data_IF_279975530865
#
_entry.id   IF_279975530865
#
_cell.length_a   1.000
_cell.length_b   1.000
_cell.length_c   1.000
_cell.angle_alpha   90.00
_cell.angle_beta   90.00
_cell.angle_gamma   90.00
#
_symmetry.space_group_name_H-M   'P 1'
#
loop_
_entity.id
_entity.type
_entity.pdbx_description
1 polymer ?
#
# COMPACT_ATOMS: atom_id res chain seq x y z
N UNK A 1 -9.52 -38.75 41.32
CA UNK A 1 -8.29 -37.94 40.78
C UNK A 1 -8.25 -38.04 39.27
N UNK A 2 -8.92 -39.03 38.18
CA UNK A 2 -9.18 -38.25 36.66
C UNK A 2 -9.39 -36.80 36.52
N UNK A 3 -9.77 -36.16 37.06
CA UNK A 3 -10.69 -34.94 36.89
C UNK A 3 -9.29 -33.94 36.95
N UNK A 4 -8.64 -33.84 37.67
CA UNK A 4 -6.89 -32.74 37.73
C UNK A 4 -6.26 -32.89 36.72
N UNK A 5 -5.77 -34.23 36.74
CA UNK A 5 -4.89 -34.51 35.31
C UNK A 5 -5.50 -34.00 33.94
N UNK A 6 -7.06 -34.04 33.62
CA UNK A 6 -7.51 -33.18 32.66
C UNK A 6 -7.40 -32.30 32.10
N UNK A 7 -7.82 -31.32 33.41
CA UNK A 7 -7.68 -29.82 33.73
C UNK A 7 -6.32 -29.26 33.30
N UNK A 8 -5.60 -29.94 34.01
CA UNK A 8 -3.94 -29.62 33.87
C UNK A 8 -3.64 -29.50 32.47
N UNK A 9 -3.81 -31.25 31.47
CA UNK A 9 -3.61 -31.23 30.42
C UNK A 9 -4.58 -30.12 29.21
N UNK A 10 -5.58 -29.84 29.89
CA UNK A 10 -6.19 -28.98 29.05
C UNK A 10 -5.95 -27.51 29.47
N UNK A 11 -5.42 -27.20 30.26
CA UNK A 11 -4.63 -26.06 30.38
C UNK A 11 -3.16 -25.93 29.84
N UNK A 12 -2.21 -27.12 29.92
CA UNK A 12 -1.03 -26.95 28.93
C UNK A 12 -1.42 -26.63 27.15
N UNK A 13 -2.52 -27.72 26.79
CA UNK A 13 -3.03 -27.37 25.49
C UNK A 13 -3.30 -26.20 24.37
N UNK A 14 -3.78 -25.40 25.84
CA UNK A 14 -4.61 -23.94 25.66
C UNK A 14 -2.93 -22.88 25.44
N UNK A 15 -2.31 -22.93 26.54
CA UNK A 15 -1.29 -22.14 26.57
C UNK A 15 -0.21 -22.41 25.04
N UNK A 16 -0.49 -23.72 24.70
CA UNK A 16 0.77 -24.36 23.70
C UNK A 16 -0.41 -23.67 22.12
N UNK A 17 -1.44 -23.85 22.58
CA UNK A 17 -2.39 -23.52 21.12
C UNK A 17 -2.15 -21.38 21.32
N UNK A 18 -2.04 -20.88 22.34
CA UNK A 18 -2.14 -19.53 22.05
C UNK A 18 -0.60 -19.24 21.32
N UNK A 19 0.60 -19.79 21.77
CA UNK A 19 1.77 -19.67 21.53
C UNK A 19 2.21 -19.63 20.52
N UNK A 20 1.24 -20.88 19.53
CA UNK A 20 1.67 -21.21 18.19
C UNK A 20 0.62 -20.33 17.15
N UNK A 21 -0.42 -19.54 17.89
CA UNK A 21 -1.29 -18.65 17.09
C UNK A 21 -0.64 -17.06 17.20
N UNK A 22 0.58 -16.98 18.66
CA UNK A 22 1.45 -16.05 18.41
C UNK A 22 2.02 -15.88 17.46
N UNK A 23 3.22 -17.14 17.36
CA UNK A 23 4.18 -17.44 16.28
C UNK A 23 3.73 -16.87 15.01
N UNK A 24 2.62 -17.97 14.57
CA UNK A 24 2.14 -17.39 13.13
C UNK A 24 1.87 -16.35 12.72
N UNK A 25 0.67 -15.54 13.95
CA UNK A 25 0.58 -14.17 13.56
C UNK A 25 1.68 -13.20 13.36
N UNK A 26 2.78 -13.23 13.86
CA UNK A 26 4.24 -12.64 14.24
C UNK A 26 4.70 -12.88 12.40
N UNK A 27 4.69 -14.33 12.25
CA UNK A 27 5.16 -14.45 10.56
C UNK A 27 4.49 -13.77 9.74
N UNK A 28 3.42 -13.95 9.91
CA UNK A 28 1.88 -13.53 8.43
C UNK A 28 2.62 -11.87 8.72
N UNK A 29 2.34 -11.15 9.98
CA UNK A 29 2.68 -9.71 10.09
C UNK A 29 4.12 -8.99 9.47
N UNK A 30 5.00 -10.06 9.73
CA UNK A 30 6.47 -10.03 8.96
C UNK A 30 6.42 -9.93 7.19
N UNK A 31 5.64 -11.10 6.62
CA UNK A 31 5.41 -11.19 5.23
C UNK A 31 4.71 -10.18 4.53
N UNK A 32 3.84 -9.31 5.32
CA UNK A 32 2.70 -8.39 4.94
C UNK A 32 3.78 -6.95 4.72
N UNK A 33 4.90 -7.23 6.27
CA UNK A 33 5.68 -5.71 6.00
C UNK A 33 7.03 -5.66 5.25
N UNK A 34 7.54 -7.16 4.69
CA UNK A 34 8.19 -7.42 3.99
C UNK A 34 7.67 -7.26 2.42
N UNK A 35 6.71 -7.52 1.73
CA UNK A 35 6.33 -7.01 0.92
C UNK A 35 5.95 -5.89 0.24
N UNK A 36 5.45 -5.32 1.28
CA UNK A 36 4.99 -3.84 1.49
C UNK A 36 6.81 -3.03 1.22
N UNK A 37 7.89 -3.38 2.07
CA UNK A 37 9.57 -2.77 1.48
C UNK A 37 9.58 -3.58 -0.03
N UNK A 38 9.49 -4.49 -0.05
CA UNK A 38 9.67 -4.75 -2.01
C UNK A 38 8.65 -4.28 -3.12
N UNK A 39 7.85 -3.51 -2.29
CA UNK A 39 6.84 -2.76 -3.17
C UNK A 39 8.02 -0.85 -3.40
N UNK A 40 7.76 -0.90 -2.35
CA UNK A 40 8.13 0.89 -2.62
C UNK A 40 9.48 0.63 -2.57
N UNK A 41 10.58 -0.49 -2.35
CA UNK A 41 12.20 -0.85 -3.37
C UNK A 41 12.11 -0.70 -4.48
N UNK A 42 10.78 -1.22 -5.35
CA UNK A 42 10.98 -1.33 -6.47
C UNK A 42 10.26 -0.18 -7.23
N UNK A 43 9.82 0.32 -6.47
CA UNK A 43 9.26 1.61 -7.04
C UNK A 43 10.40 2.68 -6.92
N UNK A 44 10.97 2.97 -6.16
CA UNK A 44 12.79 3.72 -6.01
C UNK A 44 13.77 3.28 -6.85
N UNK A 45 13.45 2.00 -7.55
CA UNK A 45 14.28 1.51 -8.35
C UNK A 45 14.13 1.72 -9.79
N UNK A 46 12.49 2.04 -10.03
CA UNK A 46 11.99 2.15 -11.39
C UNK A 46 12.17 3.77 -11.45
N UNK A 47 12.11 4.48 -10.73
CA UNK A 47 12.30 5.77 -10.72
C UNK A 47 13.36 6.14 -10.77
N UNK A 48 14.55 5.57 -9.89
CA UNK A 48 16.35 6.21 -10.27
C UNK A 48 16.62 5.25 -11.69
N UNK A 49 15.51 4.32 -12.39
CA UNK A 49 16.17 4.13 -13.31
C UNK A 49 16.02 5.06 -15.00
N UNK A 50 15.20 6.28 -14.31
CA UNK A 50 14.99 7.31 -15.50
C UNK A 50 16.20 8.26 -14.87
N UNK A 51 16.58 8.88 -16.10
CA UNK A 51 17.85 9.80 -15.48
C UNK A 51 17.70 10.94 -15.06
N UNK A 52 15.73 11.38 -15.08
CA UNK A 52 15.81 12.84 -14.73
C UNK A 52 15.19 12.51 -13.61
N UNK A 53 15.09 11.23 -12.90
CA UNK A 53 14.32 11.53 -11.63
C UNK A 53 15.37 10.71 -10.73
N UNK A 54 15.31 10.98 -9.13
CA UNK A 54 15.74 10.94 -8.06
C UNK A 54 14.39 9.86 -7.20
N UNK A 55 14.12 9.15 -6.50
CA UNK A 55 13.20 8.89 -5.65
C UNK A 55 14.18 8.08 -4.12
N UNK A 56 13.29 8.17 -3.02
CA UNK A 56 13.85 7.67 -1.99
C UNK A 56 12.74 7.25 -1.00
N UNK A 57 13.07 5.99 -0.21
CA UNK A 57 12.11 5.47 0.24
C UNK A 57 12.27 6.48 1.99
N UNK A 58 11.13 7.28 2.20
CA UNK A 58 11.41 7.52 3.27
C UNK A 58 11.01 6.59 4.65
N UNK A 59 10.00 6.13 4.44
CA UNK A 59 9.31 5.08 5.19
C UNK A 59 9.91 4.69 6.70
N UNK A 60 9.65 5.29 7.88
CA UNK A 60 9.44 4.38 8.75
C UNK A 60 8.21 4.45 9.82
N UNK A 61 7.14 3.73 9.92
CA UNK A 61 6.00 3.62 10.31
C UNK A 61 5.41 5.03 11.69
N UNK A 62 6.61 5.42 12.38
CA UNK A 62 6.52 6.23 13.20
C UNK A 62 6.69 7.39 12.80
N UNK A 63 7.25 7.80 11.39
CA UNK A 63 7.72 9.25 11.59
C UNK A 63 6.99 10.17 11.00
N UNK A 64 5.71 10.43 10.58
CA UNK A 64 4.88 10.90 9.47
C UNK A 64 5.26 11.10 8.50
N UNK A 65 6.26 10.26 7.96
CA UNK A 65 6.67 10.78 6.69
C UNK A 65 5.97 9.82 5.24
N UNK A 66 5.88 10.05 4.12
CA UNK A 66 5.24 9.48 2.80
C UNK A 66 6.35 8.30 2.92
N UNK A 67 5.73 7.33 2.32
CA UNK A 67 6.33 5.73 1.70
C UNK A 67 7.69 5.97 0.92
N UNK A 68 7.47 7.12 -0.10
CA UNK A 68 8.86 7.69 -0.61
C UNK A 68 8.25 9.04 -1.11
N UNK A 69 9.35 9.50 -1.80
CA UNK A 69 9.94 11.12 -2.42
C UNK A 69 10.45 10.57 -3.57
N UNK A 70 9.66 11.20 -4.71
CA UNK A 70 10.03 11.17 -6.53
C UNK A 70 10.22 12.51 -6.49
N UNK A 71 11.32 12.92 -7.26
CA UNK A 71 11.79 14.37 -8.17
C UNK A 71 12.64 14.23 -9.00
N UNK A 72 11.73 15.35 -9.97
CA UNK A 72 12.60 15.26 -11.31
C UNK A 72 13.04 17.02 -11.35
N UNK A 73 14.02 17.53 -11.49
CA UNK A 73 14.32 18.93 -11.16
C UNK A 73 14.43 19.36 -12.36
N UNK A 74 14.67 18.51 -13.25
CA UNK A 74 14.44 18.89 -14.71
C UNK A 74 12.99 19.45 -15.45
N UNK A 75 11.99 18.08 -14.63
CA UNK A 75 10.80 18.85 -15.25
C UNK A 75 9.95 19.36 -13.97
N UNK A 76 10.57 20.17 -13.32
CA UNK A 76 10.11 20.70 -11.98
C UNK A 76 8.81 19.82 -11.47
N UNK A 77 8.75 18.51 -11.00
CA UNK A 77 7.53 17.56 -10.77
C UNK A 77 8.28 17.33 -8.97
N UNK A 78 7.21 16.88 -8.41
CA UNK A 78 7.69 16.19 -7.42
C UNK A 78 6.53 15.63 -6.94
N UNK A 79 6.37 14.24 -6.48
CA UNK A 79 5.63 13.03 -6.19
C UNK A 79 5.86 12.92 -4.65
N UNK A 80 4.72 12.90 -3.83
CA UNK A 80 4.42 11.86 -2.73
C UNK A 80 3.82 10.83 -2.74
N UNK A 81 4.53 9.82 -2.21
CA UNK A 81 3.67 8.23 -2.67
C UNK A 81 3.31 7.72 -1.83
N UNK A 82 2.27 7.18 -1.43
CA UNK A 82 1.83 6.06 -0.51
C UNK A 82 2.14 5.05 -1.18
N UNK A 83 2.24 3.18 -0.85
CA UNK A 83 2.15 2.23 -1.50
C UNK A 83 2.20 1.58 -0.77
N UNK A 84 1.15 1.06 -1.39
CA UNK A 84 -0.14 -0.63 -0.88
C UNK A 84 -0.28 -1.58 -1.82
N UNK A 85 0.25 -2.96 -1.20
CA UNK A 85 0.64 -4.05 -1.95
C UNK A 85 0.08 -5.65 -1.03
N UNK A 86 -0.81 -6.33 -1.49
CA UNK A 86 -1.45 -6.99 -0.82
C UNK A 86 -2.10 -8.56 -2.36
N UNK A 87 -2.25 -9.41 -1.84
CA UNK A 87 -3.16 -10.76 -2.23
C UNK A 87 -4.36 -10.51 -1.89
N UNK A 88 -5.07 -9.36 -1.06
CA UNK A 88 -6.52 -9.60 -1.38
C UNK A 88 -7.08 -8.91 -2.79
N UNK A 89 -8.74 -8.81 -2.99
CA UNK A 89 -9.20 -8.32 -4.04
C UNK A 89 -9.46 -6.73 -3.80
N UNK A 90 -9.20 -6.26 -2.75
CA UNK A 90 -9.28 -5.20 -2.09
C UNK A 90 -8.19 -4.14 -1.71
N UNK A 91 -7.62 -2.90 -1.59
CA UNK A 91 -6.43 -2.28 -0.88
C UNK A 91 -7.01 -1.27 -0.28
N UNK A 92 -7.20 -0.90 0.92
CA UNK A 92 -7.62 0.47 1.66
C UNK A 92 -5.87 1.39 1.84
N UNK A 93 -6.56 2.15 2.22
CA UNK A 93 -5.53 3.36 2.65
C UNK A 93 -6.29 3.75 3.25
N UNK A 94 -5.96 4.56 5.16
CA UNK A 94 -6.03 4.94 5.24
C UNK A 94 -6.05 6.30 5.53
N UNK A 95 -7.31 7.83 5.96
CA UNK A 95 -6.74 8.75 5.94
C UNK A 95 -5.73 9.38 6.34
N UNK A 96 -5.23 8.70 7.03
CA UNK A 96 -3.65 9.52 8.18
C UNK A 96 -2.86 9.54 7.25
N UNK A 97 -2.80 8.39 6.22
CA UNK A 97 -1.81 8.68 5.55
C UNK A 97 -1.72 8.69 4.23
N UNK A 98 -2.73 9.72 3.73
CA UNK A 98 -3.08 10.62 2.27
C UNK A 98 -2.94 11.78 3.07
N UNK A 99 -3.39 12.27 4.73
CA UNK A 99 -3.06 13.56 5.44
C UNK A 99 -1.47 13.50 5.24
N UNK A 100 -1.13 12.70 5.47
CA UNK A 100 0.38 12.94 5.78
C UNK A 100 1.17 13.66 4.47
N UNK A 101 0.73 12.50 3.26
CA UNK A 101 1.69 12.67 1.98
C UNK A 101 1.12 14.14 1.60
N UNK A 102 -0.28 14.14 1.97
CA UNK A 102 -0.58 16.36 1.39
C UNK A 102 0.10 17.01 2.01
N UNK A 103 0.32 17.18 3.59
CA UNK A 103 1.11 17.35 4.34
C UNK A 103 2.18 17.58 3.60
N UNK A 104 3.25 16.79 3.17
CA UNK A 104 4.46 16.73 2.79
C UNK A 104 4.38 17.50 1.32
N UNK A 105 3.54 16.97 0.70
CA UNK A 105 3.33 17.36 -1.19
C UNK A 105 3.43 19.24 -0.51
N UNK A 106 2.62 19.59 -0.17
CA UNK A 106 2.39 21.31 0.39
C UNK A 106 3.54 21.80 1.16
N UNK A 107 4.06 21.16 1.25
CA UNK A 107 5.72 22.45 1.77
C UNK A 107 6.41 22.44 1.11
N UNK A 108 6.66 21.54 -0.30
CA UNK A 108 7.72 21.80 -1.35
C UNK A 108 7.33 22.54 -2.44
N UNK A 109 7.03 23.86 -2.38
CA UNK A 109 6.37 24.83 -3.22
C UNK A 109 7.62 25.61 -3.95
N UNK A 110 8.42 25.37 -4.08
CA UNK A 110 9.24 25.59 -5.61
C UNK A 110 9.15 25.05 -6.10
N UNK A 111 8.57 23.33 -6.32
CA UNK A 111 8.03 22.87 -7.48
C UNK A 111 6.48 23.45 -7.90
N UNK A 112 6.76 23.03 -9.35
CA UNK A 112 5.81 23.67 -10.36
C UNK A 112 4.32 22.75 -10.07
N UNK A 113 4.51 21.49 -10.40
CA UNK A 113 3.78 20.15 -10.12
C UNK A 113 3.59 19.30 -9.01
N UNK A 114 3.27 18.96 -7.84
CA UNK A 114 2.84 18.78 -7.07
C UNK A 114 1.85 17.48 -7.15
N UNK A 115 2.10 16.45 -6.71
CA UNK A 115 0.84 15.24 -6.86
C UNK A 115 1.64 14.24 -5.64
N UNK A 116 0.16 14.20 -4.80
CA UNK A 116 0.13 13.13 -4.25
C UNK A 116 -0.41 11.62 -5.11
N UNK A 117 0.50 10.56 -5.41
CA UNK A 117 -0.20 9.04 -5.53
C UNK A 117 -0.27 8.30 -4.93
N UNK A 118 -0.92 7.45 -5.36
CA UNK A 118 -0.98 5.87 -4.09
C UNK A 118 -0.69 4.77 -5.22
N UNK A 119 0.24 4.42 -5.46
CA UNK A 119 0.82 3.10 -5.52
C UNK A 119 0.12 1.15 -5.26
N UNK A 120 -0.62 1.01 -6.18
CA UNK A 120 -1.60 -0.19 -6.26
C UNK A 120 -0.61 -1.29 -6.71
N UNK A 121 -0.40 -2.73 -6.16
CA UNK A 121 -0.13 -3.64 -6.25
C UNK A 121 -0.29 -4.95 -6.32
N UNK A 122 -1.15 -5.26 -6.67
CA UNK A 122 -2.08 -6.38 -6.60
C UNK A 122 -1.42 -7.69 -7.04
N UNK A 123 -0.81 -8.75 -6.06
CA UNK A 123 -0.01 -9.77 -6.58
C UNK A 123 -0.85 -11.32 -7.37
N UNK A 124 -0.13 -11.60 -7.91
CA UNK A 124 -0.48 -12.64 -8.69
C UNK A 124 -1.03 -13.67 -7.85
N UNK A 125 -0.86 -14.11 -6.83
CA UNK A 125 -1.45 -14.15 -5.74
C UNK A 125 -2.62 -14.21 -5.39
N UNK A 126 -4.01 -14.81 -5.38
CA UNK A 126 -5.19 -14.01 -4.82
C UNK A 126 -5.67 -15.02 -3.76
N UNK A 127 -5.81 -14.26 -2.92
CA UNK A 127 -6.65 -15.00 -1.35
C UNK A 127 -7.92 -15.20 -1.06
N UNK A 128 -7.96 -16.41 -1.27
CA UNK A 128 -9.20 -17.37 -1.30
C UNK A 128 -9.41 -18.27 0.37
N UNK A 129 -8.52 -18.18 0.93
CA UNK A 129 -9.13 -18.30 2.66
C UNK A 129 -7.14 -18.78 3.24
N UNK A 130 -7.60 -19.33 4.57
CA UNK A 130 -6.16 -19.24 5.87
C UNK A 130 -5.36 -20.47 4.53
N UNK A 131 -4.71 -19.94 4.30
CA UNK A 131 -2.97 -20.79 3.85
C UNK A 131 -3.43 -21.08 1.94
N UNK A 132 -4.61 -20.48 1.24
CA UNK A 132 -5.12 -21.02 -0.17
C UNK A 132 -4.97 -19.95 -0.90
N UNK A 133 -4.30 -19.95 -1.69
CA UNK A 133 -4.17 -19.31 -3.40
C UNK A 133 -4.61 -19.67 -4.12
N UNK A 134 -5.13 -18.58 -4.91
CA UNK A 134 -5.50 -18.90 -6.74
C UNK A 134 -4.51 -17.81 -7.20
N UNK A 135 -4.59 -18.32 -8.45
CA UNK A 135 -3.17 -17.70 -9.40
C UNK A 135 -4.16 -16.45 -10.41
N UNK A 136 -3.93 -15.14 -10.32
CA UNK A 136 -4.04 -14.40 -11.03
C UNK A 136 -3.16 -13.35 -11.65
N UNK A 137 -3.54 -12.95 -12.54
CA UNK A 137 -2.59 -11.57 -13.21
C UNK A 137 -2.41 -10.64 -12.15
N UNK A 138 -1.03 -10.50 -12.15
CA UNK A 138 -0.32 -9.02 -11.39
C UNK A 138 -1.23 -7.82 -12.28
N UNK A 139 -1.40 -6.74 -11.08
CA UNK A 139 -1.99 -5.66 -11.74
C UNK A 139 -1.37 -4.38 -10.32
N UNK A 140 -1.32 -3.26 -11.75
CA UNK A 140 -0.26 -2.02 -11.18
C UNK A 140 -1.22 -0.97 -11.47
N UNK A 141 -1.70 0.05 -9.98
CA UNK A 141 -2.51 1.13 -10.58
C UNK A 141 -1.61 2.35 -9.58
N UNK A 142 -1.74 3.64 -10.14
CA UNK A 142 -0.91 4.83 -10.24
C UNK A 142 -2.04 5.06 -10.02
N UNK A 143 -2.90 5.87 -8.63
CA UNK A 143 -3.57 6.43 -8.47
C UNK A 143 -3.63 8.09 -8.07
N UNK A 144 -3.51 9.57 -8.95
CA UNK A 144 -3.45 10.49 -8.43
C UNK A 144 -4.50 11.16 -7.42
N UNK A 145 -4.28 11.74 -6.48
CA UNK A 145 -5.24 11.82 -5.17
C UNK A 145 -5.81 13.61 -5.90
N UNK A 146 -6.85 13.53 -5.90
CA UNK A 146 -7.57 14.85 -6.20
C UNK A 146 -8.13 15.49 -5.01
N UNK A 147 -7.87 16.76 -4.53
CA UNK A 147 -7.96 17.43 -3.48
C UNK A 147 -9.55 18.26 -3.66
N UNK A 148 -10.26 18.04 -4.52
CA UNK A 148 -11.88 17.94 -4.09
C UNK A 148 -12.53 17.08 -3.31
N UNK A 149 -11.78 15.60 -3.26
CA UNK A 149 -12.49 14.88 -2.14
C UNK A 149 -11.98 15.15 -0.98
N UNK A 150 -12.35 15.39 0.14
CA UNK A 150 -12.31 15.18 1.29
C UNK A 150 -11.28 13.98 1.69
N UNK A 151 -10.33 14.49 2.98
CA UNK A 151 -9.36 13.15 3.35
C UNK A 151 -10.13 11.88 3.72
N UNK A 152 -10.21 11.28 3.45
CA UNK A 152 -11.20 10.26 4.34
C UNK A 152 -10.22 8.55 3.79
N UNK A 153 -10.73 7.63 4.30
CA UNK A 153 -9.88 6.13 3.97
C UNK A 153 -10.91 6.12 2.91
N UNK A 154 -9.75 5.42 2.16
CA UNK A 154 -10.60 5.07 0.30
C UNK A 154 -9.89 3.34 0.07
N UNK A 155 -10.51 3.00 -0.97
CA UNK A 155 -10.33 1.53 -1.20
C UNK A 155 -10.25 1.30 -2.62
N UNK A 156 -9.08 0.89 -3.11
CA UNK A 156 -9.21 -0.05 -4.76
C UNK A 156 -9.73 -1.35 -4.66
N UNK A 157 -10.02 -1.56 -5.79
CA UNK A 157 -9.99 -2.99 -6.53
C UNK A 157 -9.21 -3.33 -7.19
N UNK A 158 -9.55 -4.87 -7.42
CA UNK A 158 -8.15 -5.61 -8.06
C UNK A 158 -8.76 -4.88 -9.54
N UNK A 159 -9.47 -4.31 -9.99
CA UNK A 159 -9.87 -4.27 -11.25
C UNK A 159 -9.68 -2.34 -11.60
N UNK A 160 -9.14 -1.79 -10.52
CA UNK A 160 -8.67 -0.13 -10.15
C UNK A 160 -9.88 0.22 -9.86
N UNK A 161 -10.87 0.50 -9.25
CA UNK A 161 -11.75 1.36 -9.44
C UNK A 161 -11.54 2.19 -7.85
N UNK A 162 -11.88 2.99 -7.36
CA UNK A 162 -11.70 3.37 -6.07
C UNK A 162 -13.41 3.90 -5.64
N UNK A 163 -13.11 3.91 -4.41
CA UNK A 163 -14.10 4.03 -3.36
C UNK A 163 -13.97 4.75 -1.95
N UNK A 164 -14.66 5.30 -1.26
CA UNK A 164 -14.63 5.81 -0.14
C UNK A 164 -16.10 5.23 0.43
N UNK A 165 -15.68 4.30 1.94
CA UNK A 165 -16.58 3.69 3.14
C UNK A 165 -17.27 5.36 3.47
N UNK A 166 -18.58 5.50 3.35
CA UNK A 166 -18.94 6.72 4.40
C UNK A 166 -20.10 5.98 5.01
N UNK A 167 -20.63 6.29 5.96
CA UNK A 167 -21.97 6.12 7.02
C UNK A 167 -22.39 4.70 5.76
N UNK A 168 -20.92 3.34 5.59
CA UNK A 168 -21.65 2.32 5.85
C UNK A 168 -22.06 2.18 3.89
N UNK A 169 -21.85 3.19 3.42
CA UNK A 169 -21.96 3.13 1.75
C UNK A 169 -20.69 2.96 0.69
N UNK A 170 -20.70 2.64 -0.26
CA UNK A 170 -19.89 3.00 -1.27
C UNK A 170 -20.47 4.20 -1.74
N UNK A 171 -18.92 5.52 -1.82
CA UNK A 171 -18.60 6.27 -2.75
C UNK A 171 -17.95 6.25 -3.52
N UNK A 172 -18.36 6.16 -5.22
CA UNK A 172 -17.23 6.32 -6.05
C UNK A 172 -15.79 7.47 -5.89
N UNK A 173 -15.06 7.07 -6.22
CA UNK A 173 -14.09 8.61 -6.16
C UNK A 173 -13.33 8.53 -7.47
N UNK A 174 -13.85 8.99 -8.31
CA UNK A 174 -12.99 9.17 -10.08
C UNK A 174 -11.42 9.94 -9.57
N UNK A 175 -10.99 9.04 -9.08
CA UNK A 175 -9.21 9.46 -9.69
C UNK A 175 -8.38 9.45 -10.14
N UNK A 176 -7.80 10.43 -11.11
CA UNK A 176 -7.02 9.98 -12.23
C UNK A 176 -5.94 8.86 -12.10
N UNK A 177 -6.25 8.13 -13.36
CA UNK A 177 -4.62 7.16 -13.45
C UNK A 177 -3.64 8.21 -13.44
N UNK A 178 -2.31 7.87 -12.79
CA UNK A 178 -1.09 8.45 -13.72
C UNK A 178 -0.14 7.89 -14.30
N UNK A 179 0.10 8.23 -15.15
CA UNK A 179 1.32 7.90 -16.35
C UNK A 179 2.36 8.26 -15.56
N UNK A 180 3.71 6.84 -15.12
CA UNK A 180 4.68 6.97 -14.26
C UNK A 180 6.13 7.67 -15.25
N UNK A 181 7.04 8.28 -15.28
CA UNK A 181 8.20 8.25 -16.00
C UNK A 181 8.48 6.97 -15.97
N UNK A 182 8.58 5.97 -15.85
CA UNK A 182 9.16 4.27 -15.86
C UNK A 182 8.18 3.75 -17.18
N UNK A 183 6.77 3.86 -17.02
CA UNK A 183 5.76 3.48 -17.86
C UNK A 183 6.34 3.93 -19.43
N UNK A 184 6.77 2.86 -20.35
CA UNK A 184 7.08 3.34 -21.45
C UNK A 184 5.73 3.83 -22.12
N UNK A 185 5.42 4.88 -23.04
CA UNK A 185 4.33 5.40 -23.67
C UNK A 185 4.39 4.12 -24.63
N UNK A 186 3.06 3.84 -25.18
CA UNK A 186 2.88 2.53 -26.17
C UNK A 186 3.36 3.41 -27.26
N UNK A 187 4.39 3.24 -28.06
CA UNK A 187 4.99 3.90 -29.58
C UNK A 187 3.50 3.52 -30.58
N UNK A 188 2.92 4.81 -30.45
CA UNK A 188 2.03 5.55 -31.62
C UNK A 188 2.74 4.87 -32.90
N UNK A 189 1.96 3.25 -33.80
CA UNK A 189 1.93 3.45 -34.56
C UNK A 189 1.03 4.25 -35.62
#
# INVERSE_FOLDING_TARGET
MASIEQTELNAINTVQRKKNSKKTNQRIARTRRQRGYNWEDTLVKRFNAVEEWKAFRLGSPSVGLPDILAVSTKENVIYTIEAKSGTNTTLRVPFDQIQRCLKWIHTFELYQTRKMIVAFKFSSKKRIGTGKYEHRELREYFKIWDEKYPVTDFICTYDGETYAMLEGKRHPLQLESGTMPFVKKPSRK
#
